data_IF_285092681760
#
_entry.id   IF_285092681760
#
_cell.length_a   1.000
_cell.length_b   1.000
_cell.length_c   1.000
_cell.angle_alpha   90.00
_cell.angle_beta   90.00
_cell.angle_gamma   90.00
#
_symmetry.space_group_name_H-M   'P 1'
#
loop_
_entity.id
_entity.type
_entity.pdbx_description
1 polymer ?
#
# COMPACT_ATOMS: atom_id res chain seq x y z
N UNK A 1 11.53 -35.74 22.70
CA UNK A 1 10.57 -34.51 23.89
C UNK A 1 10.12 -33.54 22.91
N UNK A 2 8.70 -33.20 23.01
CA UNK A 2 7.97 -32.73 22.14
C UNK A 2 7.85 -31.87 23.01
N UNK A 3 7.84 -30.38 22.39
CA UNK A 3 7.97 -29.34 23.02
C UNK A 3 6.88 -28.51 22.08
N UNK A 4 5.82 -28.18 23.17
CA UNK A 4 4.73 -27.18 22.90
C UNK A 4 5.00 -26.30 22.48
N UNK A 5 5.00 -25.40 21.29
CA UNK A 5 4.56 -24.48 21.09
C UNK A 5 3.23 -23.49 21.92
N UNK A 6 3.07 -22.25 22.60
CA UNK A 6 1.45 -21.91 23.26
C UNK A 6 1.65 -20.98 22.39
N UNK A 7 0.66 -20.76 21.87
CA UNK A 7 0.24 -19.55 20.49
C UNK A 7 -0.24 -18.30 21.66
N UNK A 8 0.00 -17.27 21.38
CA UNK A 8 0.08 -16.03 22.24
C UNK A 8 -1.22 -15.58 21.92
N UNK A 9 -2.33 -15.39 22.57
CA UNK A 9 -3.58 -15.14 22.06
C UNK A 9 -3.99 -14.15 22.61
N UNK A 10 -3.02 -12.98 23.37
CA UNK A 10 -3.24 -11.86 23.87
C UNK A 10 -2.81 -10.67 22.42
N UNK A 11 -1.96 -11.31 21.34
CA UNK A 11 -1.26 -10.31 20.58
C UNK A 11 -2.24 -10.00 19.70
N UNK A 12 -3.38 -10.80 19.21
CA UNK A 12 -4.27 -10.42 18.14
C UNK A 12 -5.00 -9.55 18.02
N UNK A 13 -5.96 -9.76 19.31
CA UNK A 13 -6.53 -9.00 19.99
C UNK A 13 -6.37 -7.42 20.35
N UNK A 14 -4.93 -7.50 20.83
CA UNK A 14 -4.61 -5.82 20.99
C UNK A 14 -3.84 -5.22 20.26
N UNK A 15 -3.46 -5.84 18.73
CA UNK A 15 -3.17 -5.24 17.72
C UNK A 15 -4.71 -4.93 16.50
N UNK A 16 -5.59 -5.57 16.70
CA UNK A 16 -7.31 -5.40 16.06
C UNK A 16 -7.49 -3.93 16.76
N UNK A 17 -7.70 -4.11 18.35
CA UNK A 17 -7.87 -2.76 18.75
C UNK A 17 -6.74 -1.46 18.82
N UNK A 18 -5.70 -1.78 18.43
CA UNK A 18 -4.63 -0.83 18.24
C UNK A 18 -4.85 -0.26 17.08
N UNK A 19 -5.12 -0.90 15.70
CA UNK A 19 -5.66 -1.08 14.30
C UNK A 19 -6.58 0.32 14.14
N UNK A 20 -7.84 -0.18 14.87
CA UNK A 20 -9.10 0.02 15.43
C UNK A 20 -9.25 1.59 15.34
N UNK A 21 -8.37 1.93 16.56
CA UNK A 21 -8.20 3.12 16.97
C UNK A 21 -7.50 4.54 16.25
N UNK A 22 -6.43 3.54 15.12
CA UNK A 22 -5.67 4.38 13.84
C UNK A 22 -6.75 4.75 12.69
N UNK A 23 -8.23 3.77 13.02
CA UNK A 23 -8.44 3.76 11.74
C UNK A 23 -9.66 5.42 11.86
N UNK A 24 -10.22 5.18 12.79
CA UNK A 24 -10.79 6.52 13.25
C UNK A 24 -9.95 8.14 12.80
N UNK A 25 -8.73 8.18 13.05
CA UNK A 25 -7.63 9.43 12.61
C UNK A 25 -7.36 9.08 10.77
N UNK A 26 -7.09 7.85 10.67
CA UNK A 26 -7.12 7.70 9.05
C UNK A 26 -8.22 7.91 8.12
N UNK A 27 -9.17 7.67 8.59
CA UNK A 27 -10.36 7.51 7.39
C UNK A 27 -10.53 8.68 7.25
N UNK A 28 -10.57 9.90 7.73
CA UNK A 28 -10.81 11.27 6.40
C UNK A 28 -9.55 11.20 5.59
N UNK A 29 -8.59 11.26 6.04
CA UNK A 29 -7.11 11.28 5.22
C UNK A 29 -7.21 9.57 3.81
N UNK A 30 -7.66 8.89 4.31
CA UNK A 30 -8.27 7.38 3.31
C UNK A 30 -9.50 8.32 2.05
N UNK A 31 -10.19 8.63 2.79
CA UNK A 31 -11.67 9.10 2.07
C UNK A 31 -10.62 10.47 1.25
N UNK A 32 -9.86 11.12 1.74
CA UNK A 32 -9.48 12.42 0.83
C UNK A 32 -8.26 11.57 -0.47
N UNK A 33 -7.67 10.62 0.07
CA UNK A 33 -6.61 10.13 -0.73
C UNK A 33 -7.68 9.16 -2.35
N UNK A 34 -8.45 8.76 -1.62
CA UNK A 34 -9.44 8.10 -2.85
C UNK A 34 -10.27 8.94 -3.28
N UNK A 35 -11.08 10.03 -2.94
CA UNK A 35 -11.24 11.21 -4.08
C UNK A 35 -10.42 11.92 -4.75
N UNK A 36 -9.36 12.13 -4.81
CA UNK A 36 -8.33 12.27 -5.07
C UNK A 36 -7.50 11.27 -6.62
N UNK A 37 -7.68 9.96 -5.80
CA UNK A 37 -7.15 9.10 -6.80
C UNK A 37 -8.59 9.17 -7.94
N UNK A 38 -9.63 8.87 -7.51
CA UNK A 38 -11.05 9.08 -8.06
C UNK A 38 -11.44 9.80 -9.50
N UNK A 39 -10.77 11.32 -8.65
CA UNK A 39 -10.85 12.67 -9.71
C UNK A 39 -9.68 12.55 -10.78
N UNK A 40 -8.53 11.79 -10.55
CA UNK A 40 -7.63 11.43 -11.43
C UNK A 40 -7.92 10.43 -12.70
N UNK A 41 -8.94 9.27 -12.11
CA UNK A 41 -8.59 8.20 -13.14
C UNK A 41 -9.73 8.54 -13.76
N UNK A 42 -8.75 8.47 -15.19
CA UNK A 42 -9.60 8.52 -16.52
C UNK A 42 -10.57 7.67 -16.94
N UNK A 43 -11.21 6.70 -16.50
CA UNK A 43 -12.04 5.54 -16.55
C UNK A 43 -11.17 4.76 -17.33
N UNK A 44 -10.20 5.06 -17.85
CA UNK A 44 -9.39 3.60 -18.42
C UNK A 44 -9.29 2.52 -18.00
N UNK A 45 -9.05 2.56 -16.54
CA UNK A 45 -8.69 1.67 -15.51
C UNK A 45 -7.59 1.30 -15.58
N UNK A 46 -6.91 1.78 -15.63
CA UNK A 46 -5.33 1.94 -15.40
C UNK A 46 -5.04 2.43 -14.56
N UNK A 47 -4.18 2.46 -13.39
CA UNK A 47 -3.84 3.48 -12.91
C UNK A 47 -2.42 4.57 -13.46
N UNK A 48 -3.14 6.13 -13.67
CA UNK A 48 -2.10 6.69 -14.50
C UNK A 48 -0.76 6.34 -14.69
N UNK A 49 -0.26 6.06 -15.86
CA UNK A 49 0.74 5.34 -15.70
C UNK A 49 2.07 5.68 -14.83
N UNK A 50 2.55 4.47 -14.16
CA UNK A 50 3.52 4.24 -12.56
C UNK A 50 4.67 5.51 -13.31
N UNK A 51 4.25 6.98 -13.51
CA UNK A 51 5.65 7.54 -13.82
C UNK A 51 6.76 7.95 -12.24
N UNK A 52 5.99 7.28 -11.24
CA UNK A 52 6.95 7.47 -10.02
C UNK A 52 7.51 5.82 -9.41
N UNK A 53 6.85 4.29 -10.15
CA UNK A 53 7.90 3.51 -10.25
C UNK A 53 9.05 3.72 -10.55
N UNK A 54 10.32 4.00 -10.09
CA UNK A 54 11.82 4.07 -9.96
C UNK A 54 11.67 1.87 -9.85
N UNK A 55 11.68 1.49 -10.88
CA UNK A 55 12.43 -0.13 -11.42
C UNK A 55 13.66 -0.41 -10.34
N UNK A 56 13.97 -0.89 -9.82
CA UNK A 56 15.42 -1.52 -8.71
C UNK A 56 16.39 -1.98 -9.83
N UNK A 57 16.41 -2.15 -11.35
CA UNK A 57 17.24 -2.09 -11.89
C UNK A 57 17.81 -1.71 -12.10
N UNK A 58 18.87 -0.52 -11.72
CA UNK A 58 20.11 0.17 -12.01
C UNK A 58 20.82 0.88 -11.03
N UNK A 59 21.88 0.16 -11.39
CA UNK A 59 23.42 -0.20 -10.32
C UNK A 59 23.87 1.61 -9.74
N UNK A 60 23.17 2.25 -9.76
CA UNK A 60 23.37 3.58 -9.33
C UNK A 60 22.91 3.70 -7.86
N UNK A 61 23.67 4.42 -7.45
CA UNK A 61 23.34 4.87 -5.65
C UNK A 61 21.63 5.06 -5.33
N UNK A 62 21.66 4.49 -4.60
CA UNK A 62 19.92 4.62 -4.22
C UNK A 62 19.64 5.67 -3.66
N UNK A 63 18.60 6.45 -4.78
CA UNK A 63 18.23 7.83 -4.79
C UNK A 63 17.67 8.20 -3.20
N UNK A 64 18.07 9.43 -2.58
CA UNK A 64 17.37 9.91 -0.99
C UNK A 64 15.78 10.21 -1.58
N UNK A 65 15.05 8.88 -1.11
CA UNK A 65 13.16 8.75 -1.37
C UNK A 65 12.59 9.71 0.09
N UNK A 66 11.80 10.43 -0.57
CA UNK A 66 10.75 11.27 0.31
C UNK A 66 10.62 10.35 1.45
N UNK A 67 10.07 10.82 2.89
CA UNK A 67 9.28 10.44 3.96
C UNK A 67 8.29 9.84 3.53
N UNK A 68 8.12 8.20 3.84
CA UNK A 68 6.49 7.48 3.14
C UNK A 68 7.00 6.76 2.11
N UNK A 69 8.00 6.93 1.27
CA UNK A 69 8.10 6.25 0.04
C UNK A 69 8.19 4.75 0.21
N UNK A 70 7.35 4.34 -0.32
CA UNK A 70 7.13 2.37 -0.43
C UNK A 70 8.09 1.57 -1.36
N UNK A 71 9.02 1.31 -0.98
CA UNK A 71 9.99 0.37 -1.51
C UNK A 71 9.71 -1.34 -1.85
N UNK A 72 10.22 -1.55 -2.99
CA UNK A 72 10.32 -3.15 -3.06
C UNK A 72 8.66 -3.51 -2.74
N UNK A 73 7.65 -2.88 -3.17
CA UNK A 73 6.15 -3.31 -2.90
C UNK A 73 6.03 -4.24 -4.42
N UNK A 74 4.94 -5.37 -3.98
CA UNK A 74 4.60 -6.33 -5.01
C UNK A 74 3.26 -5.48 -5.73
N UNK A 75 3.39 -5.17 -6.64
CA UNK A 75 1.33 -4.46 -7.20
C UNK A 75 0.77 -5.92 -7.86
N UNK A 76 -0.10 -6.13 -7.83
CA UNK A 76 -0.79 -7.05 -8.48
C UNK A 76 -1.97 -6.14 -8.72
N UNK A 77 -2.43 -6.07 -10.10
CA UNK A 77 -3.42 -5.67 -10.93
C UNK A 77 -4.29 -7.07 -11.49
N UNK A 78 -5.10 -6.94 -12.35
CA UNK A 78 -6.01 -8.20 -12.80
C UNK A 78 -5.53 -9.31 -14.14
N UNK A 79 -4.26 -8.88 -14.14
CA UNK A 79 -3.59 -9.63 -15.09
C UNK A 79 -2.07 -9.54 -15.07
N UNK A 80 -1.35 -8.68 -14.25
CA UNK A 80 -0.18 -8.82 -14.01
C UNK A 80 0.52 -8.55 -12.22
N UNK A 81 1.61 -8.82 -11.91
CA UNK A 81 2.33 -9.39 -10.84
C UNK A 81 3.78 -8.30 -10.95
N UNK A 82 3.71 -7.36 -10.33
CA UNK A 82 5.26 -6.18 -10.41
C UNK A 82 5.90 -5.88 -9.14
N UNK A 83 6.94 -5.68 -9.51
CA UNK A 83 7.40 -4.57 -8.08
C UNK A 83 8.08 -3.39 -8.77
N UNK A 84 7.66 -2.29 -7.71
CA UNK A 84 7.99 -0.83 -7.64
C UNK A 84 7.80 -0.60 -6.05
N UNK A 85 8.37 1.15 -6.82
CA UNK A 85 8.78 1.71 -5.51
C UNK A 85 7.61 3.02 -6.28
N UNK A 86 7.03 3.12 -4.68
CA UNK A 86 5.76 3.85 -4.62
C UNK A 86 5.99 5.02 -4.05
N UNK A 87 6.29 6.32 -4.75
CA UNK A 87 7.08 7.94 -3.80
C UNK A 87 5.91 8.31 -3.07
N UNK A 88 6.11 8.79 -2.38
CA UNK A 88 4.89 9.54 -1.15
C UNK A 88 4.77 10.87 -1.86
N UNK A 89 3.36 11.18 -1.74
CA UNK A 89 3.36 12.51 -2.05
C UNK A 89 3.24 13.65 -0.76
N UNK A 90 3.66 14.35 -1.36
CA UNK A 90 4.01 15.70 0.52
C UNK A 90 2.90 15.90 1.10
N UNK A 91 2.92 15.88 2.64
CA UNK A 91 1.42 15.98 3.30
C UNK A 91 1.18 13.91 3.52
N UNK A 92 1.23 13.14 3.07
CA UNK A 92 0.93 12.07 3.60
C UNK A 92 1.92 11.34 4.51
N UNK A 93 0.89 10.84 5.41
CA UNK A 93 1.58 10.37 6.66
C UNK A 93 0.96 9.09 7.01
N UNK A 94 0.31 8.60 6.05
CA UNK A 94 0.27 6.73 6.19
C UNK A 94 0.37 6.17 4.96
N UNK A 95 1.13 4.90 5.47
CA UNK A 95 1.28 3.86 4.15
C UNK A 95 -0.35 3.61 3.56
N UNK A 96 -1.07 3.76 3.72
CA UNK A 96 -2.53 2.71 3.12
C UNK A 96 -2.94 4.69 2.47
N UNK A 97 -2.83 5.55 2.95
CA UNK A 97 -3.35 7.13 2.50
C UNK A 97 -2.15 7.07 0.89
N UNK A 98 -0.73 6.53 0.94
CA UNK A 98 0.48 6.60 0.03
C UNK A 98 -0.55 5.54 -1.41
N UNK A 99 -0.57 4.22 -0.78
CA UNK A 99 -1.38 3.19 -1.54
C UNK A 99 -2.66 3.88 -2.62
N UNK A 100 -3.54 4.19 -1.93
CA UNK A 100 -5.03 4.96 -1.99
C UNK A 100 -4.62 5.31 -3.12
N UNK A 101 -3.52 6.94 -2.85
CA UNK A 101 -3.50 7.83 -4.12
C UNK A 101 -2.56 7.42 -4.75
N UNK A 102 -2.27 5.94 -5.22
CA UNK A 102 -1.55 5.27 -6.70
C UNK A 102 -2.61 4.20 -6.76
N UNK A 103 -3.73 3.85 -5.88
CA UNK A 103 -4.71 3.19 -6.87
C UNK A 103 -4.63 1.86 -6.59
N UNK A 104 -3.85 1.78 -4.95
CA UNK A 104 -3.77 0.38 -4.52
C UNK A 104 -4.61 0.42 -3.14
N UNK A 105 -4.17 -1.08 -2.28
CA UNK A 105 -4.60 -0.76 -1.07
C UNK A 105 -3.88 -2.10 -0.65
N UNK A 106 -3.51 -2.51 0.81
CA UNK A 106 -2.35 -2.92 1.12
C UNK A 106 -3.10 -4.14 1.62
N UNK A 107 -2.42 -5.44 0.85
CA UNK A 107 -2.99 -6.86 1.10
C UNK A 107 -2.25 -7.71 2.03
N UNK A 108 -0.80 -7.24 2.65
CA UNK A 108 -0.16 -7.73 3.20
C UNK A 108 0.98 -7.09 4.04
N UNK A 109 0.74 -6.96 5.54
CA UNK A 109 1.75 -5.29 5.36
C UNK A 109 3.76 -6.02 6.11
N UNK A 110 3.20 -7.61 5.74
CA UNK A 110 4.55 -8.41 5.93
C UNK A 110 5.02 -8.92 4.86
N UNK A 111 6.20 -8.94 4.85
CA UNK A 111 7.21 -9.08 3.74
C UNK A 111 7.25 -10.13 2.97
N UNK A 112 6.99 -10.26 1.70
CA UNK A 112 6.87 -9.04 0.97
C UNK A 112 5.59 -8.22 1.10
N UNK A 113 5.79 -6.84 0.90
CA UNK A 113 4.56 -6.17 0.73
C UNK A 113 3.87 -6.45 -0.51
N UNK A 114 2.64 -6.96 -0.22
CA UNK A 114 2.16 -6.99 -1.81
C UNK A 114 0.26 -5.85 -1.01
N UNK A 115 0.46 -4.88 -2.49
CA UNK A 115 -1.22 -4.20 -2.35
C UNK A 115 -1.75 -4.91 -3.75
N UNK A 116 -2.81 -4.96 -3.72
CA UNK A 116 -3.74 -4.73 -4.62
C UNK A 116 -4.24 -3.95 -5.42
N UNK A 117 -4.88 -3.60 -6.54
CA UNK A 117 -5.10 -2.53 -7.46
C UNK A 117 -6.39 -2.46 -6.84
N UNK A 118 -6.89 -1.07 -6.85
CA UNK A 118 -8.63 -0.76 -6.63
C UNK A 118 -9.57 -1.08 -8.05
N UNK A 119 -8.54 -0.70 -9.06
CA UNK A 119 -9.78 -1.27 -10.48
C UNK A 119 -9.93 -2.94 -10.59
N UNK A 120 -8.92 -3.82 -10.20
CA UNK A 120 -9.09 -4.87 -10.03
C UNK A 120 -10.15 -5.53 -8.95
N UNK A 121 -10.04 -4.75 -7.47
CA UNK A 121 -11.15 -5.00 -6.57
C UNK A 121 -12.34 -4.59 -7.12
N UNK A 122 -12.90 -3.41 -8.29
CA UNK A 122 -13.87 -3.11 -8.83
C UNK A 122 -14.94 -3.87 -9.91
N UNK A 123 -13.67 -4.88 -10.22
CA UNK A 123 -14.35 -5.86 -11.35
C UNK A 123 -14.96 -6.44 -11.01
N UNK A 124 -14.42 -7.60 -9.73
CA UNK A 124 -15.18 -9.02 -9.14
C UNK A 124 -16.44 -8.27 -8.08
#
# INVERSE_FOLDING_TARGET
MSSWSHPDTHNCRDHIAIQHDQWDVQMTRLVDAYLDYRSRDSRDGFPTSVQSAISPEADEEPPEYPPGTIVNIELVDMFTRWRATLIARQGHLYRNENLLYHGYIDCSPVYPAIAISLCTLAAF
#
